data_IF_660098400674
#
_entry.id   IF_660098400674
#
_cell.length_a   1.000
_cell.length_b   1.000
_cell.length_c   1.000
_cell.angle_alpha   90.00
_cell.angle_beta   90.00
_cell.angle_gamma   90.00
#
_symmetry.space_group_name_H-M   'P 1'
#
loop_
_entity.id
_entity.type
_entity.pdbx_description
1 polymer ?
#
# COMPACT_ATOMS: atom_id res chain seq x y z
N UNK A 1 -40.94 -11.83 12.94
CA UNK A 1 -39.61 -11.79 12.02
C UNK A 1 -38.01 -12.28 13.18
N UNK A 2 -38.09 -12.68 13.23
CA UNK A 2 -36.59 -12.87 14.08
C UNK A 2 -35.33 -12.47 13.59
N UNK A 3 -34.81 -11.66 14.23
CA UNK A 3 -33.40 -10.70 13.53
C UNK A 3 -32.39 -12.21 14.00
N UNK A 4 -31.80 -12.71 13.01
CA UNK A 4 -30.54 -13.81 13.14
C UNK A 4 -29.84 -13.04 14.22
N UNK A 5 -29.46 -13.64 15.24
CA UNK A 5 -28.56 -13.17 16.10
C UNK A 5 -27.45 -12.92 15.46
N UNK A 6 -26.87 -13.81 14.51
CA UNK A 6 -25.42 -13.92 13.65
C UNK A 6 -25.27 -12.85 12.93
N UNK A 7 -26.17 -11.72 12.46
CA UNK A 7 -26.01 -10.39 11.68
C UNK A 7 -26.36 -9.10 12.92
N UNK A 8 -26.46 -9.77 13.55
CA UNK A 8 -26.88 -8.42 14.95
C UNK A 8 -25.14 -8.28 15.06
N UNK A 9 -24.77 -9.53 15.58
CA UNK A 9 -23.20 -9.52 15.88
C UNK A 9 -22.18 -8.92 14.88
N UNK A 10 -22.35 -8.91 13.44
CA UNK A 10 -22.14 -8.95 12.71
C UNK A 10 -21.65 -7.21 12.18
N UNK A 11 -23.20 -7.11 12.49
CA UNK A 11 -22.95 -5.46 12.59
C UNK A 11 -22.63 -4.76 13.71
N UNK A 12 -22.38 -5.25 14.89
CA UNK A 12 -21.66 -4.40 15.98
C UNK A 12 -20.40 -4.51 15.83
N UNK A 13 -19.61 -5.58 15.51
CA UNK A 13 -17.91 -5.80 14.83
C UNK A 13 -17.89 -5.16 13.26
N UNK A 14 -18.46 -5.06 12.62
CA UNK A 14 -18.72 -3.77 11.72
C UNK A 14 -18.31 -2.27 12.50
N UNK A 15 -19.10 -1.51 13.38
CA UNK A 15 -19.16 -0.84 13.52
C UNK A 15 -18.31 -0.10 14.84
N UNK A 16 -17.48 -1.27 15.61
CA UNK A 16 -16.68 -1.16 16.30
C UNK A 16 -15.11 -1.09 14.99
N UNK A 17 -14.82 -1.73 14.48
CA UNK A 17 -13.86 -1.57 13.46
C UNK A 17 -14.21 -0.88 12.28
N UNK A 18 -15.26 0.20 11.73
CA UNK A 18 -15.46 0.54 10.81
C UNK A 18 -14.05 1.15 10.10
N UNK A 19 -12.86 1.58 10.52
CA UNK A 19 -12.03 1.62 9.92
C UNK A 19 -10.76 0.89 9.27
N UNK A 20 -10.87 -0.99 9.64
CA UNK A 20 -10.33 -2.06 9.80
C UNK A 20 -11.07 -2.55 8.76
N UNK A 21 -12.77 -2.69 8.88
CA UNK A 21 -13.70 -3.32 7.31
C UNK A 21 -13.43 -2.12 6.28
N UNK A 22 -13.56 -1.15 6.57
CA UNK A 22 -13.47 -0.16 5.41
C UNK A 22 -12.34 -1.06 4.46
N UNK A 23 -11.22 -0.85 4.99
CA UNK A 23 -9.79 -1.30 4.51
C UNK A 23 -9.55 -2.22 3.91
N UNK A 24 -10.27 -3.27 4.44
CA UNK A 24 -10.12 -4.78 4.16
C UNK A 24 -11.49 -4.69 2.81
N UNK A 25 -12.44 -4.19 2.57
CA UNK A 25 -13.39 -4.03 1.70
C UNK A 25 -12.69 -3.16 0.57
N UNK A 26 -11.89 -1.86 0.35
CA UNK A 26 -10.98 -1.39 -0.16
C UNK A 26 -9.85 -1.99 -0.88
N UNK A 27 -9.18 -3.25 0.08
CA UNK A 27 -8.17 -4.15 -0.45
C UNK A 27 -8.55 -5.14 -1.66
N UNK A 28 -9.90 -5.64 -1.61
CA UNK A 28 -10.56 -6.36 -2.25
C UNK A 28 -11.10 -6.02 -3.23
N UNK A 29 -11.38 -4.54 -2.90
CA UNK A 29 -12.56 -4.41 -4.39
C UNK A 29 -10.90 -3.78 -5.24
N UNK A 30 -10.18 -3.30 -4.90
CA UNK A 30 -8.55 -3.23 -5.38
C UNK A 30 -8.14 -4.32 -5.73
N UNK A 31 -8.47 -5.30 -5.32
CA UNK A 31 -7.58 -6.99 -5.73
C UNK A 31 -8.29 -7.28 -7.12
N UNK A 32 -9.79 -7.01 -7.09
CA UNK A 32 -10.82 -7.49 -8.03
C UNK A 32 -10.84 -6.87 -8.91
N UNK A 33 -10.61 -5.64 -9.15
CA UNK A 33 -11.18 -4.40 -10.17
C UNK A 33 -9.77 -3.42 -10.18
N UNK A 34 -8.97 -3.88 -9.48
CA UNK A 34 -7.36 -3.15 -9.61
C UNK A 34 -7.35 -2.96 -11.07
N UNK A 35 -7.03 -3.74 -11.99
CA UNK A 35 -6.40 -3.16 -13.53
C UNK A 35 -7.71 -2.30 -14.08
N UNK A 36 -8.99 -2.26 -13.90
CA UNK A 36 -10.10 -1.49 -14.39
C UNK A 36 -9.52 -0.09 -13.93
N UNK A 37 -9.93 -0.05 -12.70
CA UNK A 37 -9.57 0.99 -11.40
C UNK A 37 -8.14 1.85 -12.01
N UNK A 38 -7.00 1.33 -11.84
CA UNK A 38 -5.87 1.99 -12.43
C UNK A 38 -5.90 2.37 -13.84
N UNK A 39 -6.78 1.62 -14.82
CA UNK A 39 -6.93 1.93 -15.94
C UNK A 39 -7.42 3.40 -16.00
N UNK A 40 -8.58 3.67 -15.33
CA UNK A 40 -9.52 4.45 -15.27
C UNK A 40 -8.79 5.82 -14.48
N UNK A 41 -8.41 5.68 -13.60
CA UNK A 41 -7.92 6.36 -12.87
C UNK A 41 -6.60 7.11 -13.62
N UNK A 42 -6.11 6.67 -14.25
CA UNK A 42 -4.94 6.54 -15.13
C UNK A 42 -5.14 7.47 -16.85
N UNK A 43 -6.14 7.02 -17.13
CA UNK A 43 -7.10 7.95 -18.40
C UNK A 43 -7.58 9.34 -17.56
N UNK A 44 -7.98 9.08 -16.47
CA UNK A 44 -8.44 10.66 -15.86
C UNK A 44 -7.55 11.72 -15.40
N UNK A 45 -6.33 11.11 -14.84
CA UNK A 45 -5.08 11.75 -14.35
C UNK A 45 -4.07 12.44 -15.61
N UNK A 46 -3.95 11.22 -16.66
CA UNK A 46 -3.58 11.92 -17.54
C UNK A 46 -4.01 13.24 -18.91
N UNK A 47 -5.72 12.70 -18.77
CA UNK A 47 -6.17 14.16 -19.40
C UNK A 47 -5.48 15.43 -17.99
N UNK A 48 -6.06 15.39 -16.89
CA UNK A 48 -5.10 16.63 -16.21
C UNK A 48 -4.52 17.28 -16.06
N UNK A 49 -3.38 16.20 -16.49
CA UNK A 49 -2.15 16.78 -16.71
C UNK A 49 -2.03 17.29 -17.90
N UNK A 50 -2.41 16.79 -19.35
CA UNK A 50 -2.57 17.16 -20.37
C UNK A 50 -2.91 18.70 -20.12
N UNK A 51 -4.15 19.15 -19.42
CA UNK A 51 -5.06 20.33 -18.97
C UNK A 51 -3.38 21.55 -18.28
N UNK A 52 -3.29 20.80 -17.14
CA UNK A 52 -1.95 21.49 -16.41
C UNK A 52 -0.68 22.19 -17.89
N UNK A 53 -0.92 21.33 -18.38
CA UNK A 53 0.50 20.94 -19.22
C UNK A 53 0.17 22.44 -20.03
N UNK A 54 -0.83 22.15 -21.14
CA UNK A 54 -1.43 23.32 -21.79
C UNK A 54 -1.77 24.55 -20.97
N UNK A 55 -1.93 24.63 -20.20
CA UNK A 55 -1.77 26.14 -19.56
C UNK A 55 -0.55 26.49 -18.61
N UNK A 56 0.24 25.87 -18.33
CA UNK A 56 1.71 26.33 -18.08
C UNK A 56 2.08 26.78 -19.45
N UNK A 57 2.49 25.98 -20.14
CA UNK A 57 2.77 26.60 -21.21
C UNK A 57 2.63 28.07 -22.03
N UNK A 58 1.08 28.27 -21.87
CA UNK A 58 0.48 29.14 -22.36
C UNK A 58 0.69 30.51 -21.54
N UNK A 59 1.12 29.82 -20.48
CA UNK A 59 1.77 31.00 -19.41
C UNK A 59 3.02 31.05 -19.55
N UNK A 60 4.28 30.24 -19.82
CA UNK A 60 5.19 30.50 -19.67
C UNK A 60 5.39 31.07 -21.31
N UNK A 61 4.70 31.17 -22.29
CA UNK A 61 4.72 32.03 -23.45
C UNK A 61 4.34 33.42 -23.35
N UNK A 62 3.12 33.69 -22.11
CA UNK A 62 2.62 34.89 -22.27
C UNK A 62 3.41 35.65 -21.30
N UNK A 63 4.03 34.68 -20.14
CA UNK A 63 4.90 36.03 -19.07
C UNK A 63 6.27 35.81 -19.20
N UNK A 64 6.98 35.00 -20.13
CA UNK A 64 8.32 35.12 -20.24
C UNK A 64 8.81 35.36 -21.49
N UNK A 65 7.74 35.47 -22.71
CA UNK A 65 7.90 35.97 -24.10
C UNK A 65 8.57 34.81 -24.78
N UNK A 66 8.68 33.17 -24.15
CA UNK A 66 9.34 32.18 -24.88
C UNK A 66 8.49 31.49 -25.67
N UNK A 67 9.43 30.99 -26.92
CA UNK A 67 8.80 29.97 -27.70
C UNK A 67 8.23 28.94 -27.33
N UNK A 68 7.03 28.61 -28.11
CA UNK A 68 6.31 27.05 -27.86
C UNK A 68 7.17 26.25 -27.59
N UNK A 69 8.25 25.73 -28.13
CA UNK A 69 9.70 24.91 -28.53
C UNK A 69 10.39 24.74 -26.79
N UNK A 70 10.74 26.13 -26.16
CA UNK A 70 11.34 26.40 -25.07
C UNK A 70 10.42 26.29 -24.05
N UNK A 71 9.47 26.24 -24.41
CA UNK A 71 7.99 26.14 -23.14
C UNK A 71 7.94 24.75 -22.69
N UNK A 72 8.08 24.02 -24.05
CA UNK A 72 7.81 22.71 -23.63
C UNK A 72 8.78 21.75 -23.33
N UNK A 73 10.29 22.40 -23.56
CA UNK A 73 11.77 22.02 -22.81
C UNK A 73 11.68 22.08 -21.53
N UNK A 74 10.93 23.22 -20.96
CA UNK A 74 11.46 23.86 -19.76
C UNK A 74 10.30 22.77 -18.99
N UNK A 75 9.02 22.76 -19.27
CA UNK A 75 7.71 21.80 -18.67
C UNK A 75 8.79 20.57 -18.45
N UNK A 76 8.64 20.07 -19.87
CA UNK A 76 9.20 18.34 -19.99
C UNK A 76 10.27 18.09 -18.63
N UNK A 77 11.32 19.06 -18.64
CA UNK A 77 12.47 19.09 -17.72
C UNK A 77 12.09 19.06 -16.67
N UNK A 78 11.11 19.55 -16.44
CA UNK A 78 10.33 20.34 -14.89
C UNK A 78 9.74 18.88 -14.25
N UNK A 79 8.59 18.37 -15.20
CA UNK A 79 8.24 17.36 -14.75
C UNK A 79 8.76 15.62 -14.11
N UNK A 80 10.11 16.09 -15.21
CA UNK A 80 10.71 14.71 -14.68
C UNK A 80 11.78 15.11 -13.41
N UNK A 81 11.79 15.94 -13.07
CA UNK A 81 12.44 16.62 -11.74
C UNK A 81 11.10 16.12 -10.46
N UNK A 82 10.43 16.90 -10.85
CA UNK A 82 8.70 16.33 -9.87
C UNK A 82 8.93 14.98 -9.42
N UNK A 83 8.70 14.38 -10.93
CA UNK A 83 8.57 12.87 -10.92
C UNK A 83 9.54 12.15 -10.01
N UNK A 84 10.95 12.79 -10.61
CA UNK A 84 11.67 12.06 -9.67
C UNK A 84 11.65 12.18 -8.12
N UNK A 85 11.62 13.56 -7.62
CA UNK A 85 11.57 13.52 -6.43
C UNK A 85 9.96 12.93 -5.62
N UNK A 86 8.96 13.22 -6.37
CA UNK A 86 7.98 12.23 -5.42
C UNK A 86 7.94 10.65 -6.00
N UNK A 87 8.76 9.97 -6.81
CA UNK A 87 9.06 8.94 -6.84
C UNK A 87 10.40 8.61 -5.46
N UNK A 88 11.40 9.26 -5.22
CA UNK A 88 12.16 9.62 -4.33
C UNK A 88 11.12 9.51 -2.98
N UNK A 89 10.56 10.19 -2.60
CA UNK A 89 9.66 10.12 -1.82
C UNK A 89 8.74 9.16 -1.49
N UNK A 90 8.05 8.66 -2.38
CA UNK A 90 6.82 7.20 -1.63
C UNK A 90 7.89 6.24 -1.64
N UNK A 91 8.95 6.29 -1.76
CA UNK A 91 10.46 4.70 -2.34
C UNK A 91 10.46 4.99 -0.72
N UNK A 92 10.95 5.86 -0.37
CA UNK A 92 11.40 6.53 1.31
C UNK A 92 10.61 5.98 2.23
N UNK A 93 8.82 6.63 1.62
CA UNK A 93 7.92 6.69 3.11
C UNK A 93 7.98 4.80 2.85
N UNK A 94 7.78 4.39 1.90
CA UNK A 94 7.32 2.73 1.41
C UNK A 94 8.40 1.69 2.16
N UNK A 95 9.82 2.42 2.27
CA UNK A 95 10.70 1.79 2.93
C UNK A 95 11.05 1.59 4.36
N UNK A 96 10.45 3.09 5.05
CA UNK A 96 10.07 3.30 6.45
C UNK A 96 9.30 2.83 7.04
N UNK A 97 7.96 2.60 6.10
CA UNK A 97 6.85 1.60 6.77
C UNK A 97 7.03 0.23 6.81
N UNK A 98 8.14 -0.34 5.59
CA UNK A 98 8.61 -1.83 6.32
C UNK A 98 9.06 -2.39 6.65
N UNK A 99 10.05 -1.33 7.12
CA UNK A 99 11.05 -1.28 8.53
C UNK A 99 10.33 -1.77 9.70
N UNK A 100 9.42 -0.67 9.92
CA UNK A 100 8.14 -0.46 11.05
C UNK A 100 7.40 -1.43 11.16
N UNK A 101 7.01 -2.10 10.15
CA UNK A 101 6.06 -3.58 9.76
C UNK A 101 7.09 -4.48 10.11
N UNK A 102 8.28 -5.02 9.78
CA UNK A 102 9.80 -5.97 10.21
C UNK A 102 9.27 -6.18 11.46
N UNK A 103 9.55 -4.98 12.30
CA UNK A 103 10.11 -4.26 13.73
C UNK A 103 8.77 -4.88 14.61
N UNK A 104 7.50 -4.33 14.15
CA UNK A 104 6.23 -5.04 14.91
C UNK A 104 5.92 -6.77 14.92
N UNK A 105 6.16 -7.21 13.50
CA UNK A 105 5.87 -8.49 13.24
C UNK A 105 7.57 -9.49 14.29
N UNK A 106 8.60 -8.55 14.62
CA UNK A 106 9.38 -9.00 15.01
C UNK A 106 9.42 -8.72 16.69
N UNK A 107 8.78 -7.20 17.25
CA UNK A 107 7.92 -7.60 18.52
C UNK A 107 6.91 -8.81 19.13
N UNK A 108 5.99 -8.41 18.34
CA UNK A 108 4.96 -9.86 18.38
C UNK A 108 5.89 -11.09 18.26
N UNK A 109 6.94 -11.92 17.31
CA UNK A 109 6.98 -12.91 17.66
C UNK A 109 8.03 -12.84 19.03
N UNK A 110 8.68 -12.28 19.36
CA UNK A 110 9.16 -12.00 20.67
C UNK A 110 8.14 -11.91 21.89
N UNK A 111 6.94 -11.41 21.95
CA UNK A 111 6.21 -11.15 22.81
C UNK A 111 5.02 -12.94 22.80
N UNK A 112 5.38 -13.50 21.88
CA UNK A 112 4.42 -14.79 21.67
C UNK A 112 5.20 -15.52 22.26
N UNK A 113 3.94 -16.61 23.83
CA UNK A 113 4.42 -16.91 23.98
C UNK A 113 4.08 -18.92 23.04
N UNK A 114 4.43 -18.65 22.15
CA UNK A 114 4.31 -19.70 21.13
C UNK A 114 5.79 -20.00 21.11
N UNK A 115 6.88 -19.07 21.82
CA UNK A 115 8.29 -19.15 21.11
C UNK A 115 8.58 -20.39 22.27
N UNK A 116 7.81 -20.70 23.44
CA UNK A 116 7.77 -21.57 24.55
C UNK A 116 7.42 -23.39 24.07
N UNK A 117 6.75 -23.21 23.28
CA UNK A 117 5.24 -24.15 22.99
C UNK A 117 6.32 -24.75 21.59
N UNK A 118 6.47 -23.77 20.66
CA UNK A 118 7.44 -24.68 19.45
C UNK A 118 8.92 -25.03 19.61
N UNK A 119 9.03 -23.93 21.25
CA UNK A 119 10.97 -24.94 21.00
C UNK A 119 10.62 -26.01 21.97
N UNK A 120 9.52 -25.62 22.59
CA UNK A 120 9.38 -27.50 23.91
C UNK A 120 8.45 -29.23 22.41
N UNK A 121 7.74 -28.47 21.21
CA UNK A 121 7.83 -29.13 20.56
C UNK A 121 8.98 -29.58 19.81
N UNK A 122 9.56 -28.59 19.15
CA UNK A 122 11.24 -28.85 18.33
C UNK A 122 12.01 -30.08 19.40
N UNK A 123 12.15 -29.45 20.68
CA UNK A 123 12.56 -30.65 21.75
C UNK A 123 12.26 -32.07 21.34
N UNK A 124 11.11 -31.92 21.51
CA UNK A 124 10.39 -33.27 22.14
C UNK A 124 10.18 -34.07 20.28
N UNK A 125 10.16 -33.28 19.55
CA UNK A 125 10.17 -33.42 18.26
C UNK A 125 11.57 -33.84 17.84
N UNK A 126 12.71 -33.37 18.73
CA UNK A 126 14.02 -34.14 18.06
C UNK A 126 14.76 -35.17 19.37
N UNK A 127 13.78 -35.19 20.05
CA UNK A 127 13.96 -36.69 21.17
C UNK A 127 13.04 -37.74 20.69
N UNK A 128 11.81 -37.72 20.25
CA UNK A 128 11.53 -38.64 19.60
C UNK A 128 12.20 -39.35 18.26
N UNK A 129 12.86 -38.42 17.37
CA UNK A 129 13.56 -39.09 16.52
C UNK A 129 14.73 -39.73 16.70
N UNK A 130 15.64 -39.09 17.67
CA UNK A 130 16.72 -39.67 18.41
C UNK A 130 16.11 -41.47 18.98
N UNK A 131 14.92 -41.25 20.02
CA UNK A 131 14.52 -42.80 20.71
C UNK A 131 14.37 -43.87 19.81
N UNK A 132 13.91 -42.99 18.14
CA UNK A 132 13.40 -44.15 17.31
C UNK A 132 14.56 -44.52 16.61
N UNK A 133 15.73 -43.90 16.65
CA UNK A 133 17.27 -44.65 15.95
C UNK A 133 18.18 -45.44 17.04
N UNK A 134 17.53 -45.45 18.16
CA UNK A 134 18.09 -46.46 18.98
C UNK A 134 16.83 -47.67 19.29
N UNK A 135 16.01 -47.92 18.63
CA UNK A 135 14.78 -48.99 19.15
C UNK A 135 15.01 -49.61 17.60
#
# INVERSE_FOLDING_TARGET
MMRNPFFVTLNSFCYQHKKTVSFIIAFFVLVLFGDSLLHLVGHFLHILLEVVESMLEHFLEAAFGFSARQAQVILFYGFVVVIVCLTWFAVRKAYMTALHFIALVQAYWQSSRAKTALKTMLVFGALGTTLYLFS
#
